data_IF_986684079529
#
_entry.id   IF_986684079529
#
_cell.length_a   1.000
_cell.length_b   1.000
_cell.length_c   1.000
_cell.angle_alpha   90.00
_cell.angle_beta   90.00
_cell.angle_gamma   90.00
#
_symmetry.space_group_name_H-M   'P 1'
#
loop_
_entity.id
_entity.type
_entity.pdbx_description
1 polymer ?
#
# COMPACT_ATOMS: atom_id res chain seq x y z
N UNK A 1 31.08 -48.58 -53.11
CA UNK A 1 31.71 -47.48 -52.77
C UNK A 1 30.00 -46.82 -52.18
N UNK A 2 29.56 -46.71 -51.38
CA UNK A 2 28.25 -46.35 -50.49
C UNK A 2 28.45 -44.99 -49.69
N UNK A 3 28.37 -44.26 -50.48
CA UNK A 3 27.90 -43.01 -49.64
C UNK A 3 26.78 -42.73 -48.93
N UNK A 4 26.96 -42.84 -47.72
CA UNK A 4 26.18 -42.45 -46.70
C UNK A 4 26.07 -40.81 -46.52
N UNK A 5 24.66 -40.46 -47.24
CA UNK A 5 24.02 -39.08 -46.98
C UNK A 5 23.95 -39.29 -45.46
N UNK A 6 24.30 -38.89 -44.61
CA UNK A 6 23.92 -38.30 -43.20
C UNK A 6 23.30 -36.76 -43.12
N UNK A 7 22.32 -36.98 -42.81
CA UNK A 7 20.89 -36.00 -43.55
C UNK A 7 21.41 -34.94 -41.56
N UNK A 8 21.42 -33.90 -41.67
CA UNK A 8 21.63 -32.89 -41.05
C UNK A 8 20.58 -32.53 -40.15
N UNK A 9 20.02 -33.07 -39.22
CA UNK A 9 18.63 -32.83 -38.17
C UNK A 9 18.55 -32.00 -37.84
N UNK A 10 19.66 -31.12 -37.30
CA UNK A 10 19.62 -30.00 -35.39
C UNK A 10 19.29 -28.72 -36.32
N UNK A 11 19.21 -28.66 -37.62
CA UNK A 11 18.66 -27.00 -37.86
C UNK A 11 17.22 -27.00 -37.39
N UNK A 12 16.36 -27.85 -38.18
CA UNK A 12 14.99 -27.44 -38.02
C UNK A 12 14.73 -27.67 -36.35
N UNK A 13 15.49 -28.35 -35.41
CA UNK A 13 14.50 -28.45 -33.91
C UNK A 13 15.17 -27.18 -33.26
N UNK A 14 15.86 -26.47 -33.64
CA UNK A 14 16.35 -24.68 -33.07
C UNK A 14 15.38 -24.12 -33.25
N UNK A 15 15.09 -24.08 -34.88
CA UNK A 15 13.71 -22.94 -35.40
C UNK A 15 12.37 -23.36 -35.27
N UNK A 16 12.20 -24.31 -34.42
CA UNK A 16 10.83 -24.30 -34.15
C UNK A 16 11.33 -24.07 -32.78
N UNK A 17 11.72 -24.47 -31.95
CA UNK A 17 11.72 -24.14 -30.73
C UNK A 17 11.93 -22.40 -30.41
N UNK A 18 12.27 -22.17 -31.23
CA UNK A 18 12.41 -20.29 -31.37
C UNK A 18 11.00 -19.77 -31.77
N UNK A 19 10.70 -20.52 -32.93
CA UNK A 19 8.82 -20.15 -33.26
C UNK A 19 8.17 -19.88 -32.45
N UNK A 20 8.51 -21.14 -31.20
CA UNK A 20 6.84 -21.11 -30.08
C UNK A 20 7.58 -20.43 -28.97
N UNK A 21 8.84 -20.00 -28.93
CA UNK A 21 9.07 -18.89 -27.76
C UNK A 21 8.22 -17.41 -28.10
N UNK A 22 8.85 -17.08 -29.58
CA UNK A 22 7.93 -15.81 -30.28
C UNK A 22 6.29 -15.99 -30.27
N UNK A 23 6.07 -16.79 -30.38
CA UNK A 23 4.48 -16.64 -30.11
C UNK A 23 3.97 -16.70 -29.57
N UNK A 24 4.80 -17.60 -28.52
CA UNK A 24 4.42 -17.24 -26.63
C UNK A 24 4.18 -15.82 -26.13
N UNK A 25 5.98 -14.98 -26.62
CA UNK A 25 5.91 -13.33 -26.25
C UNK A 25 4.51 -12.89 -27.21
N UNK A 26 4.86 -13.14 -28.22
CA UNK A 26 3.50 -12.22 -28.74
C UNK A 26 1.71 -12.27 -28.24
N UNK A 27 1.44 -13.61 -28.19
CA UNK A 27 0.40 -13.89 -27.41
C UNK A 27 0.43 -13.31 -26.06
N UNK A 28 1.40 -13.16 -25.32
CA UNK A 28 1.52 -12.37 -23.58
C UNK A 28 1.57 -10.61 -24.29
N UNK A 29 2.02 -10.16 -25.01
CA UNK A 29 2.11 -8.86 -25.36
C UNK A 29 0.84 -8.33 -26.19
N UNK A 30 0.17 -9.46 -26.92
CA UNK A 30 -1.44 -8.80 -26.45
C UNK A 30 -2.33 -9.25 -25.81
N UNK A 31 -2.06 -9.93 -24.98
CA UNK A 31 -2.93 -10.14 -23.53
C UNK A 31 -2.89 -8.93 -22.92
N UNK A 32 -1.31 -8.40 -22.91
CA UNK A 32 -1.32 -6.83 -21.96
C UNK A 32 -1.75 -5.84 -21.99
N UNK A 33 -2.13 -5.86 -23.55
CA UNK A 33 -2.48 -4.59 -24.55
C UNK A 33 -3.96 -4.62 -24.65
N UNK A 34 -4.80 -5.82 -24.19
CA UNK A 34 -6.25 -5.28 -24.07
C UNK A 34 -6.54 -4.71 -23.31
N UNK A 35 -7.84 -3.70 -23.23
CA UNK A 35 -8.81 -3.22 -22.71
C UNK A 35 -9.48 -3.80 -21.90
N UNK A 36 -10.14 -3.26 -20.63
CA UNK A 36 -10.52 -4.26 -19.97
C UNK A 36 -11.58 -3.29 -19.35
N UNK A 37 -12.17 -2.10 -20.63
CA UNK A 37 -13.44 -0.71 -19.98
C UNK A 37 -14.89 -1.63 -19.55
N UNK A 38 -15.51 -2.51 -20.90
CA UNK A 38 -16.09 -3.42 -20.80
C UNK A 38 -16.14 -5.03 -20.12
N UNK A 39 -17.71 -5.28 -19.85
CA UNK A 39 -17.96 -6.27 -18.82
C UNK A 39 -17.24 -7.60 -20.34
N UNK A 40 -17.81 -7.38 -21.40
CA UNK A 40 -17.81 -8.59 -22.49
C UNK A 40 -15.76 -8.54 -22.88
N UNK A 41 -15.10 -7.27 -23.02
CA UNK A 41 -14.03 -7.05 -22.65
C UNK A 41 -12.97 -8.41 -21.69
N UNK A 42 -13.51 -7.96 -20.71
CA UNK A 42 -12.98 -8.79 -19.39
C UNK A 42 -13.40 -10.23 -19.51
N UNK A 43 -14.75 -11.04 -19.63
CA UNK A 43 -14.44 -12.15 -20.41
C UNK A 43 -14.09 -12.85 -21.61
N UNK A 44 -13.65 -12.23 -22.22
CA UNK A 44 -12.72 -12.56 -23.63
C UNK A 44 -11.38 -12.00 -23.26
N UNK A 45 -10.56 -10.98 -22.51
CA UNK A 45 -9.34 -10.95 -21.81
C UNK A 45 -9.15 -12.36 -20.75
N UNK A 46 -10.26 -12.78 -19.84
CA UNK A 46 -9.87 -14.22 -18.89
C UNK A 46 -10.18 -15.39 -19.42
N UNK A 47 -10.77 -15.83 -21.06
CA UNK A 47 -10.78 -17.03 -21.46
C UNK A 47 -9.33 -16.50 -22.16
N UNK A 48 -8.34 -15.69 -23.21
CA UNK A 48 -7.65 -15.60 -23.33
C UNK A 48 -6.28 -16.31 -22.20
N UNK A 49 -6.54 -15.72 -20.62
CA UNK A 49 -5.54 -15.71 -20.29
C UNK A 49 -5.82 -17.20 -19.49
N UNK A 50 -6.67 -17.82 -19.56
CA UNK A 50 -6.82 -19.23 -19.01
C UNK A 50 -6.29 -20.29 -20.44
N UNK A 51 -7.11 -20.14 -21.38
CA UNK A 51 -6.35 -20.67 -22.52
C UNK A 51 -4.36 -19.93 -22.68
N UNK A 52 -3.97 -19.36 -22.23
CA UNK A 52 -2.69 -19.14 -22.26
C UNK A 52 -2.15 -19.87 -20.64
N UNK A 53 -3.00 -20.20 -19.72
CA UNK A 53 -2.45 -20.49 -18.72
C UNK A 53 -2.51 -22.34 -18.96
N UNK A 54 -3.48 -22.79 -19.92
CA UNK A 54 -3.14 -24.11 -20.13
C UNK A 54 -1.68 -24.54 -20.34
N UNK A 55 -1.51 -23.66 -21.98
CA UNK A 55 -0.51 -23.73 -22.41
C UNK A 55 0.72 -23.84 -22.23
N UNK A 56 0.54 -22.83 -20.56
CA UNK A 56 2.12 -22.31 -20.85
C UNK A 56 2.13 -22.17 -19.01
N UNK A 57 1.57 -23.31 -17.95
CA UNK A 57 1.51 -23.55 -17.05
C UNK A 57 2.32 -22.94 -15.80
N UNK A 58 4.11 -23.00 -16.28
CA UNK A 58 5.20 -22.91 -15.55
C UNK A 58 5.97 -21.12 -16.16
N UNK A 59 5.16 -20.64 -17.20
CA UNK A 59 5.98 -19.36 -17.40
C UNK A 59 5.98 -18.42 -16.62
N UNK A 60 6.62 -18.45 -15.65
CA UNK A 60 6.81 -16.65 -14.90
C UNK A 60 6.35 -15.64 -14.95
N UNK A 61 6.32 -15.39 -16.38
CA UNK A 61 6.24 -14.02 -17.17
C UNK A 61 4.75 -13.95 -17.34
N UNK A 62 4.34 -14.70 -17.91
CA UNK A 62 2.71 -14.96 -17.94
C UNK A 62 1.95 -14.29 -16.96
N UNK A 63 2.17 -15.11 -15.58
CA UNK A 63 1.38 -15.25 -14.28
C UNK A 63 1.89 -13.52 -14.29
N UNK A 64 3.22 -13.14 -14.07
CA UNK A 64 3.49 -11.85 -13.64
C UNK A 64 2.54 -10.48 -14.32
N UNK A 65 2.12 -11.18 -16.18
CA UNK A 65 1.59 -10.02 -16.70
C UNK A 65 0.22 -10.65 -16.43
N UNK A 66 -0.22 -11.36 -16.16
CA UNK A 66 -1.87 -11.74 -15.39
C UNK A 66 -2.32 -10.92 -14.39
N UNK A 67 -1.25 -11.49 -13.65
CA UNK A 67 -1.48 -10.51 -11.87
C UNK A 67 -1.01 -8.71 -12.27
N UNK A 68 -0.05 -8.19 -13.01
CA UNK A 68 -0.57 -6.94 -13.30
C UNK A 68 -1.63 -6.10 -13.79
N UNK A 69 -1.91 -6.82 -14.95
CA UNK A 69 -3.39 -6.46 -15.34
C UNK A 69 -4.43 -6.90 -14.56
N UNK A 70 -4.89 -7.44 -13.76
CA UNK A 70 -5.69 -7.67 -12.89
C UNK A 70 -5.62 -7.01 -11.57
N UNK A 71 -4.12 -6.29 -11.11
CA UNK A 71 -3.92 -5.39 -10.33
C UNK A 71 -4.69 -4.17 -10.62
N UNK A 72 -3.92 -4.03 -11.87
CA UNK A 72 -4.26 -2.48 -12.62
C UNK A 72 -5.25 -1.68 -12.93
N UNK A 73 -6.54 -2.84 -13.35
CA UNK A 73 -7.51 -2.23 -13.16
C UNK A 73 -8.49 -2.28 -12.01
N UNK A 74 -8.00 -2.30 -10.66
CA UNK A 74 -8.49 -2.86 -9.68
C UNK A 74 -8.96 -0.69 -9.30
N UNK A 75 -10.23 -0.33 -10.30
CA UNK A 75 -10.36 0.93 -9.83
C UNK A 75 -10.95 1.48 -11.40
N UNK A 76 -10.96 1.28 -12.08
CA UNK A 76 -10.98 1.25 -13.85
C UNK A 76 -12.47 1.19 -14.41
N UNK A 77 -13.51 1.65 -14.67
CA UNK A 77 -14.62 1.36 -15.13
C UNK A 77 -15.75 0.48 -13.92
N UNK A 78 -16.62 -0.17 -14.55
CA UNK A 78 -17.83 -1.49 -13.65
C UNK A 78 -17.03 -2.29 -14.03
N UNK A 79 -15.92 -2.67 -14.84
CA UNK A 79 -15.86 -4.14 -14.37
C UNK A 79 -14.49 -4.44 -13.73
N UNK A 80 -14.20 -4.32 -12.69
CA UNK A 80 -13.05 -4.63 -11.50
C UNK A 80 -13.27 -6.37 -11.54
N UNK A 81 -11.95 -7.10 -10.97
CA UNK A 81 -11.63 -8.36 -10.54
C UNK A 81 -11.96 -8.15 -9.22
N UNK A 82 -12.51 -9.03 -8.67
CA UNK A 82 -12.48 -9.29 -7.14
C UNK A 82 -11.16 -9.28 -6.70
N UNK A 83 -10.96 -9.33 -5.30
CA UNK A 83 -10.36 -9.33 -4.48
C UNK A 83 -9.01 -10.52 -4.27
N UNK A 84 -10.02 -11.60 -4.35
CA UNK A 84 -9.66 -12.85 -4.53
C UNK A 84 -9.27 -13.69 -5.65
N UNK A 85 -9.54 -13.10 -6.29
CA UNK A 85 -8.87 -13.23 -7.86
C UNK A 85 -7.46 -12.61 -7.87
N UNK A 86 -7.42 -11.19 -7.47
CA UNK A 86 -6.02 -11.30 -7.86
C UNK A 86 -5.01 -11.84 -6.10
N UNK A 87 -5.40 -11.98 -5.24
CA UNK A 87 -4.80 -13.14 -4.52
C UNK A 87 -4.62 -14.31 -5.04
N UNK A 88 -5.02 -15.16 -6.02
CA UNK A 88 -4.97 -16.38 -6.84
C UNK A 88 -3.93 -15.96 -7.81
N UNK A 89 -3.63 -14.82 -8.31
CA UNK A 89 -3.18 -14.38 -8.92
C UNK A 89 -1.72 -14.13 -8.70
N UNK A 90 -1.28 -13.61 -7.64
CA UNK A 90 -0.22 -13.70 -7.06
C UNK A 90 0.09 -14.78 -6.14
N UNK A 91 -0.27 -15.78 -5.86
CA UNK A 91 -0.05 -17.03 -5.57
C UNK A 91 0.87 -18.04 -6.44
N UNK A 92 -0.08 -18.10 -8.02
CA UNK A 92 0.02 -18.47 -8.74
C UNK A 92 1.89 -18.25 -9.00
N UNK A 93 2.06 -16.59 -8.90
CA UNK A 93 3.38 -16.13 -9.09
C UNK A 93 4.00 -16.62 -8.43
N UNK A 94 3.93 -16.16 -6.87
CA UNK A 94 4.62 -17.05 -5.93
C UNK A 94 5.65 -17.99 -6.22
N UNK A 95 4.71 -19.25 -6.26
CA UNK A 95 4.69 -20.75 -6.13
C UNK A 95 5.62 -21.28 -7.78
N UNK A 96 5.65 -20.45 -8.61
CA UNK A 96 6.45 -20.48 -9.76
C UNK A 96 7.77 -19.86 -9.20
N UNK A 97 8.07 -19.26 -8.40
CA UNK A 97 9.65 -18.56 -7.94
C UNK A 97 10.23 -19.97 -6.85
N UNK A 98 11.49 -20.17 -7.16
CA UNK A 98 11.99 -20.77 -6.32
C UNK A 98 12.78 -19.90 -4.90
N UNK A 99 12.05 -19.82 -4.12
CA UNK A 99 12.66 -19.03 -3.00
C UNK A 99 14.51 -19.67 -2.61
N UNK A 100 14.11 -20.89 -2.74
CA UNK A 100 15.43 -21.60 -2.54
C UNK A 100 16.58 -21.19 -2.74
N UNK A 101 16.61 -21.34 -4.35
CA UNK A 101 17.49 -21.55 -5.11
C UNK A 101 18.02 -19.69 -5.27
N UNK A 102 16.74 -18.49 -5.13
CA UNK A 102 17.01 -17.16 -5.25
C UNK A 102 18.30 -16.89 -3.93
N UNK A 103 17.23 -17.45 -2.63
CA UNK A 103 18.49 -17.42 -1.51
C UNK A 103 19.65 -18.05 -1.94
N UNK A 104 19.47 -18.96 -2.39
CA UNK A 104 21.11 -19.47 -2.59
C UNK A 104 21.85 -18.73 -3.34
N UNK A 105 21.31 -18.09 -4.44
CA UNK A 105 21.92 -17.58 -5.28
C UNK A 105 22.80 -16.11 -4.93
N UNK A 106 21.98 -15.47 -3.90
CA UNK A 106 22.20 -14.01 -3.55
C UNK A 106 22.92 -14.20 -2.40
N UNK A 107 23.50 -15.19 -0.98
CA UNK A 107 24.21 -15.57 -0.67
C UNK A 107 25.66 -15.73 -0.82
N UNK A 108 25.34 -16.48 -2.29
CA UNK A 108 27.03 -16.44 -2.77
C UNK A 108 27.21 -14.94 -3.50
N UNK A 109 28.99 -14.75 -3.71
CA UNK A 109 29.40 -13.81 -4.00
C UNK A 109 29.97 -13.85 -5.13
N UNK A 110 29.03 -13.94 -6.11
CA UNK A 110 29.34 -13.74 -7.95
C UNK A 110 30.13 -12.88 -8.16
N UNK A 111 31.68 -13.05 -8.11
CA UNK A 111 32.38 -12.26 -8.65
C UNK A 111 32.79 -12.03 -10.17
N UNK A 112 32.32 -13.39 -11.22
CA UNK A 112 32.69 -13.34 -12.31
C UNK A 112 31.78 -11.93 -13.10
N UNK A 113 32.45 -11.01 -13.80
CA UNK A 113 31.86 -10.41 -14.86
C UNK A 113 31.43 -10.57 -16.32
N UNK A 114 31.59 -11.97 -16.47
CA UNK A 114 31.78 -12.20 -17.67
C UNK A 114 30.16 -11.96 -18.14
N UNK A 115 29.86 -11.72 -19.69
CA UNK A 115 29.05 -11.39 -20.35
C UNK A 115 27.54 -12.87 -20.17
N UNK A 116 28.09 -13.84 -19.53
CA UNK A 116 26.93 -14.97 -19.25
C UNK A 116 26.80 -14.50 -17.74
N UNK A 117 27.50 -14.19 -16.69
CA UNK A 117 27.44 -14.16 -15.46
C UNK A 117 26.04 -12.90 -15.52
N UNK A 118 26.67 -11.62 -16.09
CA UNK A 118 25.62 -10.78 -16.17
C UNK A 118 24.67 -11.06 -16.34
N UNK A 119 24.01 -11.79 -17.50
CA UNK A 119 22.86 -12.36 -17.68
C UNK A 119 22.13 -13.21 -16.50
N UNK A 120 22.87 -14.56 -16.02
CA UNK A 120 22.15 -14.85 -15.18
C UNK A 120 21.61 -14.08 -13.53
N UNK A 121 22.38 -12.95 -13.64
CA UNK A 121 22.33 -12.32 -12.46
C UNK A 121 21.11 -11.49 -12.75
N UNK A 122 21.01 -10.57 -13.87
CA UNK A 122 19.80 -9.89 -14.53
C UNK A 122 18.21 -10.58 -14.38
N UNK A 123 18.73 -12.13 -14.81
CA UNK A 123 17.65 -12.67 -14.37
C UNK A 123 17.04 -13.48 -13.30
N UNK A 124 17.84 -13.54 -12.27
CA UNK A 124 17.27 -13.84 -10.75
C UNK A 124 16.89 -12.58 -10.19
N UNK A 125 17.98 -11.31 -10.57
CA UNK A 125 17.39 -10.01 -10.00
C UNK A 125 15.87 -10.15 -10.05
N UNK A 126 15.79 -10.28 -11.78
CA UNK A 126 13.63 -10.07 -12.27
C UNK A 126 13.07 -10.95 -11.60
N UNK A 127 13.76 -12.53 -11.01
CA UNK A 127 12.58 -13.58 -10.25
C UNK A 127 12.58 -12.81 -8.73
N UNK A 128 13.91 -11.90 -8.72
CA UNK A 128 13.48 -11.59 -7.32
C UNK A 128 12.63 -10.08 -6.90
N UNK A 129 12.48 -9.67 -8.00
CA UNK A 129 11.62 -8.40 -8.25
C UNK A 129 10.17 -8.75 -8.51
N UNK A 130 9.96 -9.79 -9.39
CA UNK A 130 8.81 -10.38 -10.06
C UNK A 130 8.08 -10.84 -8.52
N UNK A 131 9.03 -11.15 -7.53
CA UNK A 131 8.24 -12.43 -6.07
C UNK A 131 8.03 -11.26 -5.21
N UNK A 132 9.00 -9.92 -5.11
CA UNK A 132 8.58 -8.70 -3.84
C UNK A 132 7.32 -8.05 -4.88
N UNK A 133 6.85 -7.73 -6.16
CA UNK A 133 5.74 -7.10 -6.13
C UNK A 133 4.59 -8.55 -6.63
N UNK A 134 4.62 -9.22 -6.32
CA UNK A 134 3.62 -10.20 -5.86
C UNK A 134 2.59 -10.64 -4.34
N UNK A 135 4.14 -10.04 -3.58
CA UNK A 135 4.25 -10.12 -2.07
C UNK A 135 3.33 -8.56 -1.79
N UNK A 136 4.13 -8.06 -2.25
CA UNK A 136 3.02 -6.68 -2.07
C UNK A 136 1.88 -6.50 -2.27
N UNK A 137 1.49 -6.72 -4.02
CA UNK A 137 0.51 -6.63 -4.49
C UNK A 137 -0.71 -7.50 -3.81
N UNK A 138 -0.15 -8.70 -3.78
CA UNK A 138 -0.94 -9.69 -2.09
C UNK A 138 -1.42 -9.14 -1.09
N UNK A 139 -0.19 -8.68 -0.27
CA UNK A 139 -0.29 -7.97 0.79
C UNK A 139 -1.53 -7.03 0.67
N UNK A 140 -1.42 -6.03 -0.15
CA UNK A 140 -2.42 -4.98 -0.41
C UNK A 140 -4.09 -5.41 -0.61
N UNK A 141 -3.96 -6.50 -1.54
CA UNK A 141 -5.15 -7.35 -1.83
C UNK A 141 -5.83 -8.14 -0.78
N UNK A 142 -4.88 -8.42 0.19
CA UNK A 142 -5.66 -9.35 1.85
C UNK A 142 -5.89 -7.57 2.49
N UNK A 143 -5.33 -6.70 2.63
CA UNK A 143 -5.69 -5.55 3.51
C UNK A 143 -7.16 -5.12 2.79
N UNK A 144 -7.58 -4.78 2.24
CA UNK A 144 -8.59 -4.79 1.13
C UNK A 144 -9.44 -5.61 1.20
N UNK A 145 -9.75 -7.17 1.03
CA UNK A 145 -10.30 -8.17 1.17
C UNK A 145 -10.82 -7.89 2.68
N UNK A 146 -10.22 -7.50 3.97
CA UNK A 146 -10.85 -7.53 5.39
C UNK A 146 -11.37 -6.04 5.30
N UNK A 147 -11.33 -4.83 4.60
CA UNK A 147 -11.57 -3.78 5.17
C UNK A 147 -13.53 -4.17 4.07
N UNK A 148 -13.23 -5.06 3.18
CA UNK A 148 -14.85 -5.31 2.41
C UNK A 148 -15.56 -6.24 3.42
N UNK A 149 -14.77 -7.07 4.18
CA UNK A 149 -15.71 -7.68 5.39
C UNK A 149 -15.93 -7.28 6.13
N UNK A 150 -15.32 -6.35 6.69
CA UNK A 150 -15.63 -5.20 7.97
C UNK A 150 -16.60 -4.16 7.78
N UNK A 151 -16.65 -3.48 6.54
CA UNK A 151 -18.12 -2.80 6.00
C UNK A 151 -18.94 -4.03 5.77
N UNK A 152 -19.26 -4.95 4.99
CA UNK A 152 -20.38 -5.74 5.13
C UNK A 152 -21.07 -6.33 6.63
N UNK A 153 -19.96 -6.72 7.57
CA UNK A 153 -20.59 -6.44 9.04
C UNK A 153 -21.07 -5.52 9.96
N UNK A 154 -20.65 -4.30 9.37
CA UNK A 154 -21.81 -2.51 10.00
C UNK A 154 -23.01 -2.75 9.28
N UNK A 155 -22.90 -3.07 8.21
CA UNK A 155 -24.24 -2.66 7.38
C UNK A 155 -25.14 -3.54 7.83
N UNK A 156 -25.28 -4.74 8.33
CA UNK A 156 -26.02 -5.59 8.91
C UNK A 156 -26.53 -5.76 10.67
N UNK A 157 -25.39 -4.97 11.34
CA UNK A 157 -25.72 -4.41 12.50
C UNK A 157 -26.46 -3.36 12.74
N UNK A 158 -26.72 -2.34 11.60
CA UNK A 158 -27.20 -1.03 12.14
C UNK A 158 -28.59 -1.27 11.38
N UNK A 159 -29.18 -1.88 10.42
CA UNK A 159 -30.53 -2.84 10.09
C UNK A 159 -31.33 -3.70 10.88
N UNK A 160 -30.30 -3.85 11.85
CA UNK A 160 -31.29 -4.84 13.33
C UNK A 160 -31.28 -4.35 14.31
N UNK A 161 -31.22 -2.51 14.60
CA UNK A 161 -31.37 -1.81 15.59
C UNK A 161 -32.72 -1.72 16.13
N UNK A 162 -33.82 -1.87 15.40
CA UNK A 162 -35.07 -1.51 15.67
C UNK A 162 -35.90 -2.80 16.30
N UNK A 163 -35.95 -3.36 17.55
CA UNK A 163 -37.21 -3.56 17.60
C UNK A 163 -36.42 -3.84 19.12
N UNK A 164 -37.32 -3.44 20.34
CA UNK A 164 -37.36 -4.02 21.51
C UNK A 164 -37.48 -5.04 22.30
N UNK A 165 -37.00 -5.21 23.28
CA UNK A 165 -37.23 -6.20 24.56
C UNK A 165 -38.25 -6.93 24.90
N UNK A 166 -38.25 -8.31 24.91
CA UNK A 166 -37.92 -9.15 26.27
C UNK A 166 -37.27 -10.79 26.13
N UNK A 167 -37.10 -10.62 27.52
CA UNK A 167 -35.80 -11.36 27.82
C UNK A 167 -35.94 -13.24 27.85
N UNK A 168 -34.66 -13.95 28.03
CA UNK A 168 -34.32 -15.11 28.90
C UNK A 168 -33.02 -15.55 28.15
N UNK A 169 -32.43 -16.36 28.80
CA UNK A 169 -31.13 -16.81 28.81
C UNK A 169 -30.46 -17.85 27.51
N UNK A 170 -29.89 -17.38 27.06
CA UNK A 170 -29.56 -19.10 26.50
C UNK A 170 -28.41 -18.61 26.05
N UNK A 171 -27.16 -18.80 26.64
CA UNK A 171 -25.73 -19.13 26.51
C UNK A 171 -25.77 -19.21 25.03
N UNK A 172 -25.28 -18.46 24.28
CA UNK A 172 -24.79 -18.83 22.92
C UNK A 172 -22.87 -17.84 22.73
N UNK A 173 -22.11 -19.03 22.39
CA UNK A 173 -20.52 -18.43 22.58
C UNK A 173 -20.44 -17.79 21.42
N UNK A 174 -20.02 -16.09 21.22
CA UNK A 174 -19.35 -15.67 20.85
C UNK A 174 -18.11 -15.94 19.76
N UNK A 175 -18.75 -16.98 18.72
CA UNK A 175 -18.04 -17.66 17.44
C UNK A 175 -17.53 -15.87 16.53
N UNK A 176 -17.39 -14.96 16.72
CA UNK A 176 -16.78 -14.19 16.07
C UNK A 176 -15.34 -13.80 15.92
N UNK A 177 -15.04 -14.95 16.88
CA UNK A 177 -13.20 -14.79 16.97
C UNK A 177 -12.75 -15.59 15.94
N UNK A 178 -12.89 -16.42 15.06
CA UNK A 178 -12.39 -17.32 14.57
C UNK A 178 -11.99 -17.26 12.65
N UNK A 179 -12.67 -16.16 12.39
CA UNK A 179 -12.46 -16.15 10.80
C UNK A 179 -11.80 -14.61 10.07
N UNK A 180 -11.46 -13.75 11.70
CA UNK A 180 -10.51 -12.86 11.37
C UNK A 180 -9.12 -12.74 11.62
N UNK A 181 -8.91 -13.68 12.50
CA UNK A 181 -7.63 -14.04 13.14
C UNK A 181 -6.91 -14.60 11.94
N UNK A 182 -7.11 -15.77 10.96
CA UNK A 182 -6.79 -16.46 9.72
C UNK A 182 -6.10 -15.64 8.86
N UNK A 183 -7.00 -14.56 8.41
CA UNK A 183 -6.62 -13.48 7.43
C UNK A 183 -5.47 -12.39 8.07
N UNK A 184 -5.95 -12.24 9.01
CA UNK A 184 -4.77 -11.59 9.59
C UNK A 184 -2.88 -11.72 10.13
N UNK A 185 -3.18 -13.29 10.06
CA UNK A 185 -1.62 -14.48 10.21
C UNK A 185 -1.35 -13.93 8.51
N UNK A 186 -1.88 -14.76 7.76
CA UNK A 186 -1.71 -14.85 6.23
C UNK A 186 -1.25 -13.31 5.54
N UNK A 187 -1.58 -12.29 6.25
CA UNK A 187 -1.11 -11.29 5.88
C UNK A 187 0.36 -10.78 6.73
N UNK A 188 0.35 -10.93 7.79
CA UNK A 188 1.94 -10.64 8.60
C UNK A 188 2.54 -11.80 8.00
N UNK A 189 2.64 -12.66 7.30
CA UNK A 189 3.36 -13.75 6.83
C UNK A 189 3.71 -13.66 5.57
N UNK A 190 2.86 -13.05 4.63
CA UNK A 190 3.25 -11.96 3.14
C UNK A 190 4.19 -10.79 3.81
N UNK A 191 3.72 -10.09 4.54
CA UNK A 191 4.34 -9.40 4.71
C UNK A 191 6.14 -9.53 5.30
N UNK A 192 5.87 -10.38 6.08
CA UNK A 192 7.42 -10.96 6.77
C UNK A 192 8.10 -11.30 5.79
N UNK A 193 7.87 -11.82 4.76
CA UNK A 193 8.25 -12.67 3.79
C UNK A 193 8.94 -11.64 2.41
N UNK A 194 7.99 -10.75 2.22
CA UNK A 194 8.58 -9.49 1.18
C UNK A 194 9.47 -8.64 2.13
N UNK A 195 9.67 -8.52 2.90
CA UNK A 195 11.01 -7.95 4.07
C UNK A 195 12.36 -9.01 3.42
N UNK A 196 12.21 -10.38 3.42
CA UNK A 196 13.31 -11.33 2.97
C UNK A 196 13.53 -10.69 1.75
N UNK A 197 12.93 -10.21 0.83
CA UNK A 197 13.51 -9.90 -0.61
C UNK A 197 13.33 -8.44 -1.63
N UNK A 198 12.92 -7.36 -0.31
CA UNK A 198 12.86 -6.07 -1.00
C UNK A 198 13.01 -5.35 -0.05
N UNK A 199 13.62 -3.83 0.24
CA UNK A 199 13.49 -3.26 1.31
C UNK A 199 12.44 -2.49 1.32
N UNK A 200 11.30 -2.35 2.49
CA UNK A 200 10.12 -1.78 2.76
C UNK A 200 10.12 -0.65 2.63
N UNK A 201 11.44 0.16 3.13
CA UNK A 201 11.30 1.42 2.80
C UNK A 201 11.41 2.46 1.80
N UNK A 202 11.88 1.54 0.57
CA UNK A 202 11.46 1.95 -0.99
C UNK A 202 9.97 2.54 -1.45
N UNK A 203 9.73 3.95 -1.29
CA UNK A 203 8.50 4.13 -2.19
C UNK A 203 7.41 3.80 -2.84
N UNK A 204 7.92 2.64 -3.51
CA UNK A 204 7.38 1.09 -4.14
C UNK A 204 6.18 0.64 -2.82
N UNK A 205 7.44 0.24 -2.06
CA UNK A 205 6.14 -0.49 -0.99
C UNK A 205 5.98 -0.13 0.34
N UNK A 206 5.90 1.33 0.50
CA UNK A 206 5.95 2.17 1.60
C UNK A 206 4.32 2.40 2.07
N UNK A 207 3.17 2.02 0.55
CA UNK A 207 2.21 2.32 1.00
C UNK A 207 1.70 1.06 2.02
N UNK A 208 2.45 0.05 1.46
CA UNK A 208 1.73 -1.30 2.64
C UNK A 208 2.45 -0.96 3.75
N UNK A 209 3.28 -0.54 3.92
CA UNK A 209 3.63 -0.25 5.56
C UNK A 209 2.47 0.38 6.08
N UNK A 210 2.37 1.51 5.40
CA UNK A 210 1.70 2.78 5.78
C UNK A 210 0.33 1.80 6.55
N UNK A 211 -0.27 1.30 5.58
CA UNK A 211 -1.74 0.31 5.86
C UNK A 211 -1.63 -0.55 6.52
N UNK A 212 -0.36 -1.58 7.02
CA UNK A 212 0.00 -2.60 8.18
C UNK A 212 0.35 -1.75 9.51
N UNK A 213 0.91 -0.67 9.78
CA UNK A 213 0.72 0.29 11.24
C UNK A 213 -0.55 0.98 11.22
N UNK A 214 -0.96 1.42 10.08
CA UNK A 214 -2.62 1.87 10.24
C UNK A 214 -3.41 0.39 11.25
N UNK A 215 -3.43 -0.88 10.75
CA UNK A 215 -4.13 -1.91 11.40
C UNK A 215 -3.73 -2.11 12.36
N UNK A 216 -2.39 -1.86 12.89
CA UNK A 216 -1.43 -2.25 14.49
C UNK A 216 -1.67 -1.32 15.17
N UNK A 217 -2.95 -0.37 15.08
CA UNK A 217 -2.93 1.31 15.75
C UNK A 217 -1.23 2.18 15.91
N UNK A 218 -0.79 1.91 14.84
CA UNK A 218 0.24 2.51 15.29
C UNK A 218 0.17 3.81 14.64
N UNK A 219 -0.86 5.09 14.15
CA UNK A 219 -0.93 5.78 13.48
C UNK A 219 -0.25 6.77 13.36
N UNK A 220 0.80 7.30 14.46
CA UNK A 220 1.86 7.95 13.87
C UNK A 220 3.11 7.59 13.19
N UNK A 221 3.15 6.38 13.17
CA UNK A 221 4.04 6.00 11.43
C UNK A 221 3.42 5.54 10.61
N UNK A 222 2.54 5.63 10.58
CA UNK A 222 1.61 5.17 9.40
C UNK A 222 1.70 6.53 8.76
N UNK A 223 1.39 7.62 9.57
CA UNK A 223 1.46 9.05 8.91
C UNK A 223 2.73 9.44 8.51
N UNK A 224 3.88 9.09 9.33
CA UNK A 224 5.34 9.03 8.85
C UNK A 224 5.75 9.05 7.52
N UNK A 225 5.39 7.30 7.81
CA UNK A 225 5.98 6.47 6.43
C UNK A 225 4.35 7.38 5.69
N UNK A 226 3.36 7.95 5.29
CA UNK A 226 2.79 8.44 4.61
C UNK A 226 3.23 9.73 3.69
N UNK A 227 3.42 10.31 4.82
CA UNK A 227 4.42 11.64 4.31
C UNK A 227 5.60 11.43 3.60
N UNK A 228 6.68 10.74 3.95
CA UNK A 228 7.73 9.82 3.28
C UNK A 228 7.19 9.57 1.83
N UNK A 229 5.99 8.83 1.71
CA UNK A 229 5.33 8.33 0.05
C UNK A 229 5.12 9.38 -0.60
N UNK A 230 4.44 10.70 -0.10
CA UNK A 230 4.31 11.51 -0.32
C UNK A 230 4.94 12.94 -1.14
N UNK A 231 6.03 13.17 -0.01
CA UNK A 231 7.74 13.44 -0.74
C UNK A 231 8.35 13.11 -1.91
N UNK A 232 7.85 11.51 -2.20
CA UNK A 232 8.73 10.91 -3.31
C UNK A 232 8.19 11.95 -4.64
N UNK A 233 9.62 12.96 -5.23
CA UNK A 233 9.41 14.08 -6.40
C UNK A 233 9.17 13.02 -7.64
N UNK A 234 9.46 11.71 -7.73
CA UNK A 234 8.97 10.74 -8.99
C UNK A 234 8.14 10.32 -9.77
N UNK A 235 6.73 10.54 -8.64
CA UNK A 235 5.53 10.35 -8.82
C UNK A 235 5.00 11.50 -8.61
N UNK A 236 3.68 11.57 -9.93
CA UNK A 236 2.46 12.93 -9.82
C UNK A 236 1.51 13.24 -8.41
N UNK A 237 1.14 14.02 -7.92
CA UNK A 237 0.59 13.73 -6.67
C UNK A 237 -0.64 12.88 -6.77
N UNK A 238 -1.04 12.37 -5.88
CA UNK A 238 -1.78 11.07 -5.96
C UNK A 238 -3.11 11.57 -5.04
N UNK A 239 -4.18 11.61 -5.26
CA UNK A 239 -5.12 12.56 -4.56
C UNK A 239 -5.46 11.55 -3.23
N UNK A 240 -5.59 9.82 -3.89
CA UNK A 240 -6.09 8.86 -2.96
C UNK A 240 -5.04 8.67 -2.14
N UNK A 241 -3.58 9.42 -1.85
CA UNK A 241 -2.62 9.08 -0.68
C UNK A 241 -3.20 10.29 -0.20
N UNK A 242 -3.43 11.86 -0.43
CA UNK A 242 -3.90 12.80 0.60
C UNK A 242 -5.00 12.52 1.21
N UNK A 243 -6.67 12.10 0.87
CA UNK A 243 -7.27 11.36 1.05
C UNK A 243 -6.89 10.19 2.42
N UNK A 244 -5.81 9.70 1.85
CA UNK A 244 -5.86 8.83 3.09
C UNK A 244 -5.27 9.24 4.63
N UNK A 245 -3.96 10.55 4.54
CA UNK A 245 -3.61 11.28 4.67
C UNK A 245 -5.08 12.28 5.71
N UNK A 246 -5.88 12.27 5.13
CA UNK A 246 -7.12 12.97 5.89
C UNK A 246 -7.77 12.42 6.97
N UNK A 247 -7.89 11.08 6.54
CA UNK A 247 -8.42 10.15 7.14
C UNK A 247 -7.26 9.67 8.61
N UNK A 248 -6.07 9.65 8.43
CA UNK A 248 -5.01 9.00 9.30
C UNK A 248 -5.21 10.59 10.49
N UNK A 249 -5.43 11.90 9.72
CA UNK A 249 -5.45 12.91 10.90
C UNK A 249 -7.06 13.23 11.54
N UNK A 250 -7.82 12.50 10.90
CA UNK A 250 -9.09 12.23 11.45
C UNK A 250 -8.66 10.90 12.69
N UNK A 251 -8.24 10.42 12.50
CA UNK A 251 -8.21 9.36 13.39
C UNK A 251 -7.31 9.52 14.48
N UNK A 252 -6.39 10.47 14.38
CA UNK A 252 -5.31 10.87 15.17
C UNK A 252 -5.91 12.27 16.32
N UNK A 253 -7.44 12.21 15.88
CA UNK A 253 -8.17 13.26 16.28
C UNK A 253 -7.11 14.89 16.07
N UNK A 254 -7.18 15.03 15.52
CA UNK A 254 -6.29 16.65 14.62
C UNK A 254 -7.10 17.14 13.39
N UNK A 255 -8.86 17.53 13.87
CA UNK A 255 -9.62 18.14 13.11
C UNK A 255 -8.93 18.87 11.90
N UNK A 256 -8.49 20.16 12.98
CA UNK A 256 -8.10 21.15 12.21
C UNK A 256 -7.13 20.90 10.85
N UNK A 257 -5.74 20.19 11.06
CA UNK A 257 -5.18 20.30 10.10
C UNK A 257 -5.93 19.00 8.81
N UNK A 258 -6.79 18.06 9.45
CA UNK A 258 -7.77 17.43 8.34
C UNK A 258 -8.57 18.92 7.60
N UNK A 259 -8.92 19.50 8.31
CA UNK A 259 -9.32 20.17 7.58
C UNK A 259 -8.76 21.38 6.35
N UNK A 260 -7.69 21.53 6.82
CA UNK A 260 -6.69 22.80 6.00
C UNK A 260 -6.37 21.92 5.24
N UNK A 261 -5.59 20.69 5.17
CA UNK A 261 -5.71 19.27 3.61
C UNK A 261 -6.77 19.31 3.08
N UNK A 262 -8.10 19.43 3.35
CA UNK A 262 -8.77 19.10 2.67
C UNK A 262 -9.11 20.85 2.03
N UNK A 263 -9.25 21.47 2.15
CA UNK A 263 -9.04 22.87 1.61
C UNK A 263 -7.65 22.97 0.38
N UNK A 264 -6.55 22.46 0.92
CA UNK A 264 -5.66 22.57 0.05
C UNK A 264 -5.63 21.30 -1.16
N UNK A 265 -6.12 20.31 -1.24
CA UNK A 265 -7.03 19.53 -2.08
C UNK A 265 -7.75 19.99 -2.57
N UNK A 266 -8.29 21.00 -2.66
CA UNK A 266 -9.43 21.89 -3.43
C UNK A 266 -8.67 22.81 -4.51
N UNK A 267 -7.37 23.75 -3.77
CA UNK A 267 -6.23 24.61 -4.37
C UNK A 267 -5.25 23.96 -5.84
N UNK A 268 -5.34 22.63 -5.28
CA UNK A 268 -4.06 21.75 -5.80
C UNK A 268 -4.99 21.46 -7.39
N UNK A 269 -6.51 20.97 -7.28
CA UNK A 269 -6.73 20.18 -8.88
C UNK A 269 -7.51 21.27 -9.44
N UNK A 270 -7.72 22.94 -8.72
CA UNK A 270 -8.02 24.08 -9.94
C UNK A 270 -7.31 24.43 -10.71
N UNK A 271 -5.76 24.49 -10.44
CA UNK A 271 -4.98 25.33 -11.27
C UNK A 271 -4.16 23.79 -12.57
N UNK A 272 -4.92 23.89 -13.36
CA UNK A 272 -4.79 23.19 -14.74
C UNK A 272 -3.00 23.47 -15.23
N UNK A 273 -2.53 24.13 -14.31
CA UNK A 273 -0.93 24.02 -15.31
C UNK A 273 -0.10 24.14 -14.24
N UNK A 274 -0.04 23.32 -12.86
CA UNK A 274 1.13 23.08 -12.14
C UNK A 274 1.66 21.77 -12.64
N UNK A 275 2.62 21.95 -14.12
CA UNK A 275 3.26 20.79 -14.24
C UNK A 275 4.48 21.19 -13.84
N UNK A 276 4.79 21.79 -13.19
CA UNK A 276 6.07 22.00 -12.43
C UNK A 276 6.03 21.77 -11.12
N UNK A 277 7.03 20.93 -10.94
CA UNK A 277 7.76 20.07 -9.32
C UNK A 277 7.91 21.49 -8.37
N UNK A 278 8.15 22.47 -8.97
CA UNK A 278 8.92 23.73 -8.22
C UNK A 278 7.92 23.93 -7.10
N UNK A 279 6.44 24.17 -7.41
CA UNK A 279 5.89 25.00 -6.19
C UNK A 279 5.39 24.16 -5.02
N UNK A 280 5.66 22.53 -5.46
CA UNK A 280 5.14 21.56 -4.40
C UNK A 280 6.22 21.77 -3.46
N UNK A 281 7.18 22.36 -3.48
CA UNK A 281 8.90 21.91 -2.88
C UNK A 281 8.69 22.70 -1.25
N UNK A 282 8.00 24.33 -2.14
CA UNK A 282 7.61 25.32 -1.26
C UNK A 282 6.82 24.59 -0.39
N UNK A 283 5.78 24.26 -0.36
CA UNK A 283 4.75 23.62 0.56
C UNK A 283 5.09 22.84 1.08
N UNK A 284 5.70 21.80 0.78
CA UNK A 284 6.15 20.93 1.73
C UNK A 284 7.41 21.40 2.28
N UNK A 285 8.11 22.40 2.38
CA UNK A 285 9.13 23.19 3.14
C UNK A 285 8.32 23.41 4.21
N UNK A 286 7.29 24.42 3.62
CA UNK A 286 6.71 25.21 5.07
C UNK A 286 5.64 23.76 5.98
N UNK A 287 5.31 22.75 5.96
CA UNK A 287 5.45 21.85 6.79
C UNK A 287 6.30 21.37 7.44
N UNK A 288 7.51 21.34 6.86
CA UNK A 288 8.87 21.48 8.00
C UNK A 288 8.97 22.60 8.77
N UNK A 289 8.77 23.97 8.12
CA UNK A 289 8.72 25.23 9.47
C UNK A 289 7.68 25.16 9.89
N UNK A 290 6.92 24.69 10.57
CA UNK A 290 6.17 24.47 11.91
C UNK A 290 7.06 24.72 13.12
N UNK A 291 8.20 25.69 12.76
CA UNK A 291 8.63 26.78 14.39
C UNK A 291 8.39 28.09 14.07
N UNK A 292 7.78 28.56 12.71
CA UNK A 292 7.83 30.02 12.76
C UNK A 292 6.31 30.86 11.95
N UNK A 293 5.42 30.29 11.84
CA UNK A 293 4.15 30.87 11.34
C UNK A 293 3.09 30.71 12.21
N UNK A 294 3.20 31.23 13.18
CA UNK A 294 1.76 31.76 14.12
C UNK A 294 1.25 32.72 13.56
N UNK A 295 -0.18 33.18 13.21
CA UNK A 295 -0.55 34.67 13.22
C UNK A 295 -0.18 35.28 14.50
N UNK A 296 -0.01 36.45 14.93
CA UNK A 296 0.34 37.10 15.95
C UNK A 296 -0.76 37.50 16.99
N UNK A 297 -1.74 37.04 16.89
CA UNK A 297 -2.89 37.27 17.91
C UNK A 297 -3.79 35.77 18.45
N UNK A 298 -3.01 35.51 19.50
CA UNK A 298 -3.14 35.13 20.77
C UNK A 298 -1.89 34.82 21.76
N UNK A 299 -1.12 35.61 22.37
CA UNK A 299 -0.22 35.40 23.16
C UNK A 299 -1.09 35.15 24.41
N UNK A 300 -1.21 34.04 24.99
CA UNK A 300 -1.05 33.83 26.84
C UNK A 300 -0.07 32.16 26.54
N UNK A 301 0.96 32.06 27.28
CA UNK A 301 1.68 30.84 27.86
C UNK A 301 1.07 29.34 28.04
N UNK A 302 1.75 28.40 28.64
CA UNK A 302 3.44 28.32 28.25
C UNK A 302 4.07 27.32 27.02
N UNK A 303 5.45 27.21 27.24
CA UNK A 303 6.27 26.49 26.87
C UNK A 303 6.58 25.17 27.72
N UNK A 304 6.04 24.04 26.50
CA UNK A 304 6.79 22.50 26.58
C UNK A 304 8.06 22.46 25.27
N UNK A 305 8.99 23.04 25.84
CA UNK A 305 10.31 22.54 24.88
C UNK A 305 10.30 20.89 24.87
N UNK A 306 10.09 20.08 24.52
CA UNK A 306 10.67 18.80 24.49
C UNK A 306 11.99 18.87 23.66
N UNK A 307 12.87 18.79 24.22
CA UNK A 307 14.60 18.43 23.63
C UNK A 307 14.74 17.00 23.73
N UNK A 308 14.95 16.23 22.84
CA UNK A 308 15.95 14.91 22.63
C UNK A 308 17.01 15.28 23.08
N UNK A 309 17.18 14.82 24.04
CA UNK A 309 18.48 14.48 24.20
C UNK A 309 18.96 12.68 24.41
N UNK A 310 19.82 12.44 23.61
CA UNK A 310 20.59 11.12 23.36
C UNK A 310 21.12 9.93 25.02
N UNK A 311 20.73 9.04 24.84
CA UNK A 311 20.93 8.00 25.80
C UNK A 311 21.65 7.99 27.38
N UNK A 312 21.26 7.25 27.64
CA UNK A 312 21.81 6.99 29.34
C UNK A 312 20.88 6.84 30.45
N UNK A 313 20.45 6.37 30.80
CA UNK A 313 19.57 6.15 32.73
C UNK A 313 18.18 6.23 32.96
N UNK A 314 17.45 5.97 33.16
CA UNK A 314 16.28 5.70 34.15
C UNK A 314 15.79 6.90 34.79
N UNK A 315 14.73 7.38 34.84
CA UNK A 315 13.97 7.34 35.97
C UNK A 315 12.66 8.09 35.37
N UNK A 316 11.04 7.56 35.67
CA UNK A 316 9.99 7.99 35.16
C UNK A 316 9.32 8.85 36.61
N UNK A 317 9.06 10.53 36.78
CA UNK A 317 8.68 11.12 37.10
C UNK A 317 7.48 11.86 36.67
N UNK A 318 6.25 12.05 36.78
CA UNK A 318 5.57 12.77 36.37
C UNK A 318 5.56 13.83 37.73
N UNK A 319 4.98 14.93 37.05
CA UNK A 319 4.84 16.03 38.38
C UNK A 319 3.51 17.03 38.08
N UNK A 320 2.76 16.50 38.42
CA UNK A 320 1.51 17.91 38.47
C UNK A 320 1.89 18.35 39.66
N UNK A 321 1.53 19.88 39.23
CA UNK A 321 1.99 21.18 39.80
C UNK A 321 -0.26 21.73 39.95
N UNK A 322 -0.22 20.85 41.19
CA UNK A 322 -1.50 21.92 41.62
C UNK A 322 -1.90 22.60 42.37
N UNK A 323 -2.66 23.90 42.73
CA UNK A 323 -2.95 24.80 44.11
C UNK A 323 -2.81 26.41 43.12
N UNK A 324 -3.42 26.97 43.64
CA UNK A 324 -5.00 27.27 44.13
C UNK A 324 -4.99 28.51 44.37
N UNK A 325 -6.50 28.84 44.07
CA UNK A 325 -7.27 30.41 45.28
C UNK A 325 -6.49 31.81 45.23
N UNK A 326 -7.26 32.41 44.46
CA UNK A 326 -8.14 33.62 45.70
C UNK A 326 -9.02 34.75 44.62
N UNK A 327 -10.13 34.24 45.17
CA UNK A 327 -11.52 35.12 44.91
C UNK A 327 -11.81 36.72 45.90
N UNK A 328 -11.30 37.63 45.39
CA UNK A 328 -12.42 38.77 45.65
C UNK A 328 -13.22 39.57 44.95
N UNK A 329 -14.43 39.50 45.40
CA UNK A 329 -15.81 40.09 45.14
C UNK A 329 -15.39 41.42 46.19
N UNK A 330 -15.37 42.67 45.14
CA UNK A 330 -16.09 43.69 46.27
C UNK A 330 -16.79 45.12 45.06
N UNK A 331 -17.97 45.75 46.06
CA UNK A 331 -18.89 45.55 45.60
C UNK A 331 -18.92 47.83 45.25
N UNK A 332 -19.79 48.09 44.54
CA UNK A 332 -20.31 49.25 44.19
C UNK A 332 -20.07 50.49 45.14
N UNK A 333 -19.59 51.34 44.21
CA UNK A 333 -20.29 53.13 44.69
C UNK A 333 -20.29 53.87 43.67
N UNK A 334 -21.71 54.02 43.30
CA UNK A 334 -22.08 55.30 42.21
C UNK A 334 -21.25 56.64 42.71
N UNK A 335 -20.81 57.70 41.86
CA UNK A 335 -20.83 58.92 41.48
C UNK A 335 -21.50 59.21 40.54
N UNK A 336 -22.28 59.88 40.47
CA UNK A 336 -23.68 60.09 39.57
C UNK A 336 -23.01 61.83 38.50
N UNK A 337 -23.81 61.70 36.88
CA UNK A 337 -23.44 62.44 36.18
C UNK A 337 -25.05 63.13 35.91
N UNK A 338 -24.85 64.40 36.09
CA UNK A 338 -25.72 65.34 35.48
C UNK A 338 -26.72 66.13 35.91
N UNK A 339 -26.75 67.39 35.82
CA UNK A 339 -28.00 68.85 36.55
C UNK A 339 -28.30 68.82 37.43
#
# INVERSE_FOLDING_TARGET
>A
MTWCLATNVSGKQVDVSLDIMFVRNAKIKVLSSLSLETKEELEDWERLADSLKVNYPNYLQLMVEILNKMYGSQGIGEAKFSVAKVIKAADNVIRLVDTGDLARYFSMKNESEDANAAKVRKEMEKKRDSLADALYKKGLALIQLEEDQTTQQKEVHEASSTEALDGASTSVKNESSQLSAPITDTFEETYAELRKWADINLPKYLLLTVKREKRSGRLGNAFKFLNDLIQDESKPPQKSLFELRIKLLEELEWPHLAEYERKWQIDACILPNCADGSKIQECNSSVNLWTMCLPEHLYLQPLIQLRLLDTTHCFFELFLISESHAVALETEKSVQGIC
#
